data_IF_680266571114
#
_entry.id   IF_680266571114
#
_cell.length_a   1.000
_cell.length_b   1.000
_cell.length_c   1.000
_cell.angle_alpha   90.00
_cell.angle_beta   90.00
_cell.angle_gamma   90.00
#
_symmetry.space_group_name_H-M   'P 1'
#
loop_
_entity.id
_entity.type
_entity.pdbx_description
1 polymer ?
#
# COMPACT_ATOMS: atom_id res chain seq x y z
N UNK A 1 18.18 0.79 -23.32
CA UNK A 1 17.39 -0.24 -22.88
C UNK A 1 16.55 1.00 -21.61
N UNK A 2 15.11 0.82 -21.87
CA UNK A 2 14.16 1.50 -20.58
C UNK A 2 14.00 0.80 -19.36
N UNK A 3 14.74 1.06 -17.95
CA UNK A 3 15.07 0.56 -17.06
C UNK A 3 13.80 1.15 -16.22
N UNK A 4 13.12 0.57 -16.02
CA UNK A 4 11.60 0.66 -15.50
C UNK A 4 11.64 0.07 -14.04
N UNK A 5 12.67 0.47 -13.44
CA UNK A 5 12.49 -0.25 -11.86
C UNK A 5 11.68 0.17 -11.17
N UNK A 6 10.62 -0.62 -11.01
CA UNK A 6 9.49 -0.64 -10.30
C UNK A 6 9.44 -1.51 -9.17
N UNK A 7 10.44 -1.47 -8.16
CA UNK A 7 9.50 -1.96 -6.63
C UNK A 7 8.37 -2.79 -6.49
N UNK A 8 8.16 -3.93 -6.65
CA UNK A 8 6.96 -4.15 -5.95
C UNK A 8 5.75 -3.43 -6.07
N UNK A 9 4.97 -2.81 -6.52
CA UNK A 9 3.66 -2.13 -6.23
C UNK A 9 2.28 -3.07 -5.94
N UNK A 10 3.26 -3.65 -5.25
CA UNK A 10 2.04 -4.95 -5.02
C UNK A 10 1.82 -5.45 -3.69
N UNK A 11 2.08 -4.75 -2.36
CA UNK A 11 1.86 -4.37 -1.21
C UNK A 11 0.26 -3.68 -1.91
N UNK A 12 -0.13 -3.84 -0.69
CA UNK A 12 -1.98 -2.55 -1.16
C UNK A 12 -1.23 -1.34 -1.13
N UNK A 13 -0.12 -0.83 -1.60
CA UNK A 13 0.67 0.27 -1.78
C UNK A 13 0.22 1.21 -2.74
N UNK A 14 -0.50 1.93 -2.44
CA UNK A 14 -0.85 3.15 -2.91
C UNK A 14 0.02 3.93 -3.50
N UNK A 15 -0.20 4.71 -4.46
CA UNK A 15 0.91 5.85 -4.88
C UNK A 15 1.00 6.87 -3.97
N UNK A 16 1.55 7.14 -3.02
CA UNK A 16 1.65 8.30 -2.13
C UNK A 16 2.42 9.39 -3.38
N UNK A 17 2.55 10.68 -1.94
CA UNK A 17 2.69 11.90 -2.51
C UNK A 17 2.83 12.97 -1.32
N UNK A 18 4.30 12.59 -0.47
CA UNK A 18 4.59 13.36 0.71
C UNK A 18 5.53 14.54 0.50
N UNK A 19 4.78 15.62 1.27
CA UNK A 19 5.54 16.73 1.83
C UNK A 19 5.63 16.52 3.00
N UNK A 20 6.59 16.34 3.60
CA UNK A 20 6.54 16.17 5.70
C UNK A 20 5.77 17.69 5.74
N UNK A 21 5.17 17.95 6.45
CA UNK A 21 4.80 18.95 6.63
C UNK A 21 5.97 19.72 7.97
N UNK A 22 6.73 20.82 7.47
CA UNK A 22 8.00 21.01 8.69
C UNK A 22 7.33 20.88 9.89
N UNK A 23 6.25 20.94 10.24
CA UNK A 23 6.04 20.46 11.96
C UNK A 23 5.46 19.40 11.90
N UNK A 24 5.47 18.25 11.39
CA UNK A 24 5.34 16.68 12.16
C UNK A 24 6.73 16.26 12.28
N UNK A 25 8.05 16.77 11.32
CA UNK A 25 9.68 16.40 11.83
C UNK A 25 10.11 17.83 11.78
N UNK A 26 11.07 17.50 12.88
CA UNK A 26 11.64 18.94 13.27
C UNK A 26 12.75 19.13 11.69
N UNK A 27 12.72 19.57 10.62
CA UNK A 27 13.82 19.89 9.60
C UNK A 27 14.97 19.81 9.83
N UNK A 28 15.77 19.91 11.20
CA UNK A 28 17.19 19.81 11.25
C UNK A 28 17.33 19.04 12.83
N UNK A 29 16.82 18.47 12.96
CA UNK A 29 17.67 17.23 13.80
C UNK A 29 18.65 16.22 13.24
N UNK A 30 19.43 16.17 13.67
CA UNK A 30 20.48 15.10 13.53
C UNK A 30 20.36 13.75 13.11
N UNK A 31 19.60 12.97 13.73
CA UNK A 31 18.96 11.58 13.32
C UNK A 31 18.55 11.66 12.23
N UNK A 32 18.19 12.77 11.13
CA UNK A 32 17.29 12.63 9.73
C UNK A 32 19.06 12.43 8.61
N UNK A 33 19.57 13.60 8.73
CA UNK A 33 20.81 13.23 8.01
C UNK A 33 21.54 12.39 8.29
N UNK A 34 21.87 11.27 9.92
CA UNK A 34 22.64 10.53 10.34
C UNK A 34 21.62 9.40 9.66
N UNK A 35 20.90 9.31 9.63
CA UNK A 35 19.88 8.04 9.36
C UNK A 35 19.86 7.43 7.69
N UNK A 36 19.86 8.75 6.91
CA UNK A 36 19.39 8.43 5.75
C UNK A 36 21.07 8.99 4.42
N UNK A 37 22.37 9.16 5.34
CA UNK A 37 23.42 9.19 5.04
C UNK A 37 24.34 9.58 3.58
N UNK A 38 23.45 11.11 3.31
CA UNK A 38 23.49 11.97 1.73
C UNK A 38 25.12 12.33 1.78
N UNK A 39 25.80 11.53 1.68
CA UNK A 39 27.50 11.92 1.31
C UNK A 39 26.78 12.66 0.47
N UNK A 40 27.61 14.07 0.73
CA UNK A 40 27.91 15.38 -0.57
C UNK A 40 29.55 15.07 -0.99
N UNK A 41 29.80 13.76 -1.88
CA UNK A 41 30.99 13.32 -2.38
C UNK A 41 31.76 14.51 -2.93
N UNK A 42 32.62 15.07 -2.73
CA UNK A 42 33.73 16.43 -3.47
C UNK A 42 34.05 16.11 -4.74
N UNK A 43 34.05 17.08 -5.82
CA UNK A 43 34.08 16.38 -7.16
C UNK A 43 35.82 16.12 -7.34
N UNK A 44 36.17 16.49 -6.73
CA UNK A 44 37.67 16.89 -6.65
C UNK A 44 38.89 16.12 -6.31
N UNK A 45 38.20 14.68 -5.70
CA UNK A 45 39.12 13.31 -5.31
C UNK A 45 39.86 13.08 -6.21
N UNK A 46 40.87 12.54 -6.07
CA UNK A 46 41.85 11.68 -7.04
C UNK A 46 40.86 10.49 -6.59
N UNK A 47 40.22 9.68 -7.61
CA UNK A 47 39.17 8.49 -7.80
C UNK A 47 40.83 7.30 -7.57
N UNK A 48 40.54 6.68 -6.36
CA UNK A 48 41.56 5.30 -6.16
C UNK A 48 41.05 4.64 -7.79
N UNK A 49 42.17 4.17 -7.62
CA UNK A 49 42.35 2.45 -9.04
C UNK A 49 40.29 2.34 -8.72
N UNK A 50 39.59 2.67 -9.95
CA UNK A 50 38.05 2.02 -9.89
C UNK A 50 38.59 0.57 -9.76
N UNK A 51 37.47 0.03 -8.58
CA UNK A 51 37.77 -2.03 -8.42
C UNK A 51 36.94 -1.97 -9.58
N UNK A 52 37.15 -3.72 -9.95
CA UNK A 52 36.12 -4.36 -10.49
C UNK A 52 34.74 -4.27 -10.33
N UNK A 53 34.17 -4.32 -11.43
CA UNK A 53 32.36 -4.02 -10.92
C UNK A 53 31.69 -4.86 -10.65
N UNK A 54 30.67 -4.94 -9.79
CA UNK A 54 30.28 -6.32 -8.97
C UNK A 54 29.42 -6.87 -10.05
N UNK A 55 29.84 -8.17 -9.80
CA UNK A 55 28.88 -9.05 -10.44
C UNK A 55 27.97 -9.69 -9.08
N UNK A 56 26.67 -9.26 -8.58
CA UNK A 56 26.38 -9.80 -7.51
C UNK A 56 25.94 -11.38 -7.96
N UNK A 57 26.07 -12.44 -6.94
CA UNK A 57 25.09 -14.08 -7.44
C UNK A 57 24.05 -13.87 -8.00
N UNK A 58 23.68 -14.18 -8.74
CA UNK A 58 22.32 -14.57 -9.02
C UNK A 58 21.56 -15.25 -8.25
N UNK A 59 22.03 -16.38 -7.40
CA UNK A 59 21.65 -16.80 -6.23
C UNK A 59 22.03 -16.81 -5.06
N UNK A 60 21.12 -15.84 -4.40
CA UNK A 60 21.76 -15.65 -2.68
C UNK A 60 20.47 -15.76 -1.83
N UNK A 61 21.09 -15.48 -0.43
CA UNK A 61 19.88 -15.41 0.31
C UNK A 61 20.92 -14.82 1.35
N UNK A 62 20.29 -13.90 2.08
CA UNK A 62 20.69 -13.20 3.24
C UNK A 62 19.77 -12.48 4.65
N UNK A 63 20.24 -12.68 6.10
CA UNK A 63 19.29 -11.67 6.58
C UNK A 63 19.81 -10.47 6.45
N UNK A 64 19.03 -9.54 6.69
CA UNK A 64 18.90 -8.25 6.19
C UNK A 64 18.31 -7.39 7.15
N UNK A 65 19.48 -6.28 7.74
CA UNK A 65 18.51 -4.89 8.04
C UNK A 65 18.14 -3.83 7.26
N UNK A 66 16.84 -3.73 7.21
CA UNK A 66 16.03 -2.81 6.53
C UNK A 66 15.59 -1.66 7.01
N UNK A 67 16.08 -0.29 6.23
CA UNK A 67 15.34 1.18 6.84
C UNK A 67 14.40 1.27 5.20
N UNK A 68 12.76 2.10 5.50
CA UNK A 68 12.25 2.02 4.62
C UNK A 68 11.35 3.11 4.78
N UNK A 69 11.20 3.99 3.63
CA UNK A 69 10.26 5.51 4.03
C UNK A 69 8.79 5.11 3.22
N UNK A 70 7.76 4.28 2.62
CA UNK A 70 7.18 3.80 1.84
C UNK A 70 6.17 4.50 2.01
N UNK A 71 5.55 4.81 3.55
CA UNK A 71 4.06 4.91 3.99
C UNK A 71 4.13 6.64 4.43
N UNK A 72 5.69 7.12 3.96
CA UNK A 72 5.65 8.69 5.07
C UNK A 72 6.31 8.40 6.09
N UNK A 73 6.49 7.29 7.04
CA UNK A 73 6.71 6.78 8.55
C UNK A 73 8.80 6.15 7.75
N UNK A 74 9.15 6.29 8.20
CA UNK A 74 10.65 5.53 8.92
C UNK A 74 10.43 4.27 9.26
N UNK A 75 10.78 3.70 8.77
CA UNK A 75 10.23 1.82 9.17
C UNK A 75 12.27 1.81 9.30
N UNK A 76 12.27 0.89 10.60
CA UNK A 76 13.80 0.37 10.21
C UNK A 76 13.45 -0.96 11.14
N UNK A 77 14.28 -2.02 10.43
CA UNK A 77 13.70 -3.72 11.51
C UNK A 77 15.05 -4.54 10.68
N UNK A 78 14.22 -5.69 10.97
CA UNK A 78 15.23 -6.99 10.50
C UNK A 78 14.22 -7.85 9.81
N UNK A 79 14.70 -8.24 8.79
CA UNK A 79 14.06 -9.20 7.58
C UNK A 79 15.04 -10.39 7.15
N UNK A 80 14.37 -10.54 5.73
CA UNK A 80 15.00 -11.78 5.16
C UNK A 80 14.99 -11.41 3.76
N UNK A 81 15.88 -11.67 2.78
CA UNK A 81 15.98 -11.77 1.64
C UNK A 81 16.49 -12.73 0.76
N UNK A 82 15.60 -12.82 -0.34
CA UNK A 82 16.59 -14.52 -1.35
C UNK A 82 16.44 -14.08 -2.59
N UNK A 83 17.39 -14.03 -3.35
CA UNK A 83 16.89 -13.85 -5.08
C UNK A 83 17.18 -15.70 -5.84
N UNK A 84 16.57 -15.32 -6.73
CA UNK A 84 17.55 -16.50 -7.64
C UNK A 84 17.23 -15.55 -9.42
N UNK A 85 17.79 -15.11 -10.05
CA UNK A 85 17.46 -14.46 -11.29
C UNK A 85 18.08 -14.94 -12.10
N UNK A 86 18.28 -16.29 -12.47
CA UNK A 86 18.15 -17.00 -13.65
C UNK A 86 16.41 -17.93 -13.30
N UNK A 87 15.91 -18.42 -12.27
CA UNK A 87 14.84 -18.36 -12.15
C UNK A 87 13.60 -17.16 -12.20
N UNK A 88 14.01 -16.36 -12.06
CA UNK A 88 13.48 -14.97 -12.34
C UNK A 88 12.22 -15.06 -10.98
N UNK A 89 13.12 -15.25 -9.72
CA UNK A 89 12.74 -15.24 -8.15
C UNK A 89 12.57 -14.64 -7.35
N UNK A 90 12.26 -13.61 -6.63
CA UNK A 90 12.93 -13.04 -5.11
C UNK A 90 11.81 -12.77 -4.47
N UNK A 91 12.34 -13.24 -3.04
CA UNK A 91 11.76 -13.05 -1.54
C UNK A 91 12.04 -11.74 -0.74
N UNK A 92 11.17 -11.31 0.00
CA UNK A 92 12.08 -9.99 0.92
C UNK A 92 10.50 -10.55 1.39
N UNK A 93 10.84 -10.45 2.87
CA UNK A 93 10.57 -10.26 4.31
C UNK A 93 10.83 -9.62 5.33
N UNK A 94 9.96 -9.00 5.85
CA UNK A 94 9.77 -7.53 7.14
C UNK A 94 8.53 -7.94 7.95
N UNK A 95 9.19 -7.63 8.98
CA UNK A 95 8.25 -6.85 9.75
C UNK A 95 8.09 -5.51 10.36
N UNK A 96 6.88 -4.94 9.44
CA UNK A 96 6.75 -3.55 9.63
C UNK A 96 5.84 -2.87 10.86
N UNK A 97 5.56 -1.74 10.94
CA UNK A 97 4.88 -1.19 11.55
C UNK A 97 4.13 -0.19 11.10
N UNK A 98 2.73 -0.40 10.90
CA UNK A 98 1.70 0.39 9.70
C UNK A 98 1.44 1.54 10.42
N UNK A 99 1.63 2.90 9.47
CA UNK A 99 1.70 4.52 10.35
C UNK A 99 2.54 4.44 12.03
N UNK A 100 3.48 4.31 12.05
CA UNK A 100 4.47 4.48 13.45
C UNK A 100 3.34 3.61 14.95
N UNK A 101 2.37 2.85 14.10
CA UNK A 101 1.80 2.49 15.09
C UNK A 101 2.15 1.10 15.86
N UNK A 102 2.34 0.70 16.80
CA UNK A 102 2.81 -0.45 17.71
C UNK A 102 1.74 -1.92 17.03
N UNK A 103 1.73 -1.77 15.64
CA UNK A 103 1.25 -3.13 15.23
C UNK A 103 1.82 -3.90 14.46
N UNK A 104 3.05 -4.72 14.57
CA UNK A 104 3.88 -5.44 14.17
C UNK A 104 3.39 -6.35 12.94
N UNK A 105 3.42 -6.33 11.48
CA UNK A 105 2.90 -6.46 10.80
C UNK A 105 4.25 -7.86 10.17
N UNK A 106 3.90 -8.83 10.12
CA UNK A 106 4.64 -9.59 9.02
C UNK A 106 4.50 -9.46 7.63
N UNK A 107 4.96 -9.02 6.85
CA UNK A 107 5.08 -8.72 5.53
C UNK A 107 6.47 -9.41 4.11
N UNK A 108 5.55 -10.43 3.79
CA UNK A 108 6.67 -11.24 2.97
C UNK A 108 5.59 -10.76 1.26
N UNK A 109 6.88 -10.23 0.04
CA UNK A 109 6.69 -10.56 -0.90
C UNK A 109 7.52 -11.34 -1.71
N UNK A 110 7.05 -11.88 -1.75
CA UNK A 110 7.60 -13.38 -3.39
C UNK A 110 7.26 -12.72 -4.60
N UNK A 111 8.15 -12.64 -5.34
CA UNK A 111 8.17 -12.34 -7.02
C UNK A 111 8.36 -14.02 -7.89
N UNK A 112 7.89 -14.35 -8.63
CA UNK A 112 8.24 -15.46 -10.01
C UNK A 112 7.67 -15.12 -10.88
N UNK A 113 8.63 -14.93 -11.69
CA UNK A 113 7.57 -14.54 -13.34
C UNK A 113 7.73 -13.34 -12.80
N UNK A 114 6.20 -12.67 -13.49
CA UNK A 114 5.61 -12.35 -14.24
C UNK A 114 4.31 -11.89 -12.92
N UNK A 115 4.79 -12.47 -11.84
CA UNK A 115 3.41 -12.27 -10.79
C UNK A 115 4.61 -12.20 -9.33
N UNK A 116 3.22 -11.23 -8.61
CA UNK A 116 3.89 -10.89 -7.35
C UNK A 116 2.94 -11.32 -6.10
N UNK A 117 3.60 -12.16 -5.38
CA UNK A 117 2.62 -12.88 -4.20
C UNK A 117 2.99 -11.92 -2.95
N UNK A 118 1.85 -11.69 -2.27
CA UNK A 118 2.45 -10.89 -0.93
C UNK A 118 1.16 -11.29 -0.19
N UNK A 119 2.32 -11.75 0.95
CA UNK A 119 1.64 -12.02 2.19
C UNK A 119 1.62 -11.29 3.22
N UNK A 120 0.92 -11.57 4.06
CA UNK A 120 0.52 -10.34 5.49
C UNK A 120 0.10 -11.36 6.62
N UNK A 121 1.16 -11.80 7.77
CA UNK A 121 0.64 -12.25 9.01
C UNK A 121 1.26 -13.64 9.11
N UNK A 122 1.50 -13.51 10.32
CA UNK A 122 2.64 -14.93 11.03
C UNK A 122 1.42 -15.91 10.84
N UNK A 123 1.29 -16.75 11.99
CA UNK A 123 0.40 -17.75 12.05
C UNK A 123 -0.58 -18.03 11.52
N UNK A 124 -1.48 -16.76 10.49
CA UNK A 124 -2.23 -16.95 9.95
C UNK A 124 -2.44 -16.26 8.40
N UNK A 125 -0.97 -16.69 8.28
CA UNK A 125 -0.76 -15.53 6.94
C UNK A 125 -2.29 -15.59 5.75
N UNK A 126 -2.31 -14.49 5.56
CA UNK A 126 -3.05 -14.64 4.13
C UNK A 126 -2.39 -14.39 2.98
N UNK A 127 -2.90 -15.03 1.56
CA UNK A 127 -2.04 -14.49 0.17
C UNK A 127 -2.62 -13.77 -0.48
N UNK A 128 -2.17 -13.09 -1.33
CA UNK A 128 -2.23 -11.96 -2.61
C UNK A 128 -1.35 -12.05 -3.70
N UNK A 129 -2.58 -13.06 -4.74
CA UNK A 129 -1.54 -12.87 -5.65
C UNK A 129 -1.93 -11.51 -6.76
N UNK A 130 -1.07 -10.72 -6.92
CA UNK A 130 -1.34 -9.43 -7.75
C UNK A 130 -0.52 -9.47 -8.85
N UNK A 131 -1.23 -9.42 -9.83
CA UNK A 131 -0.64 -9.32 -11.23
C UNK A 131 0.68 -8.18 -11.84
N UNK A 132 1.19 -8.54 -12.00
CA UNK A 132 2.33 -7.17 -12.76
C UNK A 132 1.62 -6.72 -13.88
N UNK A 133 1.33 -5.00 -13.83
CA UNK A 133 0.70 -3.98 -15.09
C UNK A 133 1.44 -3.91 -15.63
N UNK A 134 0.63 -3.73 -17.17
CA UNK A 134 1.58 -3.45 -18.33
C UNK A 134 2.95 -4.56 -18.70
N UNK A 135 3.82 -3.94 -19.55
CA UNK A 135 4.82 -4.16 -19.46
C UNK A 135 5.86 -4.74 -18.08
N UNK A 136 5.40 -4.82 -17.33
CA UNK A 136 6.23 -5.38 -16.12
C UNK A 136 7.04 -7.03 -16.08
N UNK A 137 8.31 -7.03 -15.38
CA UNK A 137 8.49 -7.94 -15.65
C UNK A 137 9.69 -8.59 -14.20
N UNK A 138 9.89 -9.71 -13.87
CA UNK A 138 11.21 -9.93 -13.27
C UNK A 138 12.27 -9.15 -13.85
N UNK A 139 13.12 -8.42 -13.18
CA UNK A 139 14.29 -7.70 -13.61
C UNK A 139 15.00 -7.79 -12.20
N UNK A 140 16.35 -8.39 -12.33
CA UNK A 140 17.50 -8.54 -11.36
C UNK A 140 17.75 -7.50 -10.85
N UNK A 141 17.85 -7.33 -9.67
CA UNK A 141 17.75 -6.13 -9.01
C UNK A 141 19.06 -5.63 -8.85
N UNK A 142 20.59 -6.01 -9.48
CA UNK A 142 21.65 -6.11 -9.03
C UNK A 142 22.58 -6.06 -10.36
N UNK A 143 21.94 -6.53 -11.70
CA UNK A 143 22.37 -6.88 -12.88
C UNK A 143 22.93 -5.37 -13.60
N UNK A 144 22.59 -4.00 -13.27
CA UNK A 144 22.87 -2.91 -13.43
C UNK A 144 24.32 -2.28 -13.19
N UNK A 145 24.78 -2.95 -11.71
CA UNK A 145 26.24 -2.65 -11.30
C UNK A 145 26.87 -3.12 -11.95
N UNK A 146 27.11 -4.38 -12.70
CA UNK A 146 27.81 -4.78 -13.65
C UNK A 146 28.18 -4.32 -14.86
N UNK A 147 26.67 -3.26 -15.24
CA UNK A 147 27.05 -3.35 -16.82
C UNK A 147 27.79 -1.20 -16.59
N UNK A 148 28.94 -1.36 -17.97
CA UNK A 148 29.58 -0.05 -17.69
C UNK A 148 28.98 1.03 -18.25
N UNK A 149 28.02 0.92 -19.10
CA UNK A 149 27.36 2.46 -19.48
C UNK A 149 26.25 2.78 -18.61
N UNK A 150 25.90 2.18 -17.55
CA UNK A 150 25.10 2.59 -16.34
C UNK A 150 25.23 2.80 -15.35
N UNK A 151 26.58 2.44 -14.81
CA UNK A 151 27.07 2.35 -13.89
C UNK A 151 28.22 3.30 -13.38
N UNK A 152 28.54 3.93 -12.26
CA UNK A 152 29.47 4.93 -11.91
C UNK A 152 29.96 4.28 -10.25
N UNK A 153 31.16 3.83 -10.63
CA UNK A 153 31.82 4.24 -9.27
C UNK A 153 31.89 5.58 -8.43
N UNK A 154 31.82 5.71 -7.23
CA UNK A 154 31.81 6.67 -6.06
C UNK A 154 32.58 7.06 -5.53
N UNK A 155 33.40 5.55 -5.08
CA UNK A 155 34.75 5.33 -3.93
C UNK A 155 34.43 4.21 -2.61
N UNK A 156 35.16 4.02 -1.95
CA UNK A 156 34.61 3.38 -1.15
C UNK A 156 33.77 4.05 0.13
N UNK A 157 33.32 3.23 1.01
CA UNK A 157 31.99 3.76 1.77
C UNK A 157 32.33 2.55 2.95
N UNK A 158 32.09 2.64 4.06
CA UNK A 158 32.24 2.03 5.44
C UNK A 158 30.45 1.58 5.32
N UNK A 159 30.00 0.25 5.57
CA UNK A 159 28.53 0.14 5.47
C UNK A 159 28.58 -1.32 7.21
N UNK A 160 27.75 -1.04 8.11
CA UNK A 160 28.00 -2.07 9.30
C UNK A 160 29.54 -2.74 9.61
N UNK A 161 30.33 -2.10 9.50
CA UNK A 161 32.18 -2.36 9.70
C UNK A 161 31.98 -2.78 8.31
N UNK A 162 31.98 -3.10 7.53
CA UNK A 162 32.22 -3.36 6.32
C UNK A 162 32.88 -2.53 5.07
N UNK A 163 34.34 -2.66 4.89
CA UNK A 163 34.24 -1.48 3.50
C UNK A 163 33.84 -1.94 1.83
N UNK A 164 33.17 -1.41 1.37
CA UNK A 164 32.72 -1.76 0.44
C UNK A 164 33.19 -0.61 -0.49
N UNK A 165 32.72 -1.00 -1.91
CA UNK A 165 33.04 0.08 -2.99
C UNK A 165 31.26 0.34 -3.59
N UNK A 166 31.31 1.62 -3.77
CA UNK A 166 30.19 2.43 -3.79
C UNK A 166 29.83 2.46 -5.05
N UNK A 167 28.34 1.67 -5.55
CA UNK A 167 28.47 2.17 -7.24
C UNK A 167 26.74 2.54 -7.50
N UNK A 168 26.71 3.85 -8.65
CA UNK A 168 25.44 4.35 -8.66
C UNK A 168 24.45 3.75 -10.00
N UNK A 169 23.33 3.71 -9.95
CA UNK A 169 22.68 3.44 -11.73
C UNK A 169 23.00 4.84 -12.25
N UNK A 170 23.86 5.14 -13.06
CA UNK A 170 23.33 6.39 -14.17
C UNK A 170 22.08 6.24 -15.10
N UNK A 171 20.86 6.36 -14.69
CA UNK A 171 19.55 6.69 -14.69
C UNK A 171 19.26 8.14 -15.25
N UNK A 172 18.32 8.15 -16.49
CA UNK A 172 18.15 9.18 -16.92
C UNK A 172 16.54 9.92 -16.27
N UNK A 173 15.94 8.81 -15.34
CA UNK A 173 15.31 9.27 -14.80
C UNK A 173 15.27 9.38 -13.00
N UNK A 174 14.12 9.84 -12.49
CA UNK A 174 14.90 10.73 -11.16
C UNK A 174 15.20 9.02 -10.19
N UNK A 175 14.83 8.38 -10.12
CA UNK A 175 15.43 7.25 -9.50
C UNK A 175 16.86 6.76 -9.30
N UNK A 176 17.20 7.12 -8.22
CA UNK A 176 18.44 6.86 -7.55
C UNK A 176 18.43 5.26 -7.34
N UNK A 177 19.39 4.68 -7.76
CA UNK A 177 20.06 3.26 -7.08
C UNK A 177 20.98 3.34 -6.80
N UNK A 178 21.99 2.94 -5.71
CA UNK A 178 23.26 2.65 -5.13
C UNK A 178 23.49 1.60 -4.20
N UNK A 179 24.73 0.80 -4.79
CA UNK A 179 24.89 -0.43 -4.34
C UNK A 179 26.31 -0.23 -3.83
N UNK A 180 26.10 -0.92 -2.44
CA UNK A 180 27.42 -0.88 -1.84
C UNK A 180 27.76 -2.14 -2.00
N UNK A 181 29.14 -2.71 -2.41
CA UNK A 181 29.27 -3.91 -2.70
C UNK A 181 31.10 -4.22 -2.07
N UNK A 182 31.24 -5.47 -1.63
CA UNK A 182 32.36 -6.51 -1.10
C UNK A 182 32.95 -7.35 -2.41
N UNK A 183 33.65 -6.46 -3.36
CA UNK A 183 33.70 -7.35 -4.50
C UNK A 183 32.50 -7.57 -5.13
N UNK A 184 32.04 -8.68 -5.50
CA UNK A 184 31.06 -9.33 -5.64
C UNK A 184 29.79 -9.66 -4.76
N UNK A 185 30.33 -9.62 -3.11
CA UNK A 185 28.69 -9.21 -2.13
C UNK A 185 28.32 -8.13 -1.94
N UNK A 186 27.03 -7.94 -2.47
CA UNK A 186 26.39 -7.21 -1.85
C UNK A 186 26.35 -6.80 -0.17
N UNK A 187 26.19 -5.37 -0.03
CA UNK A 187 26.35 -5.22 1.60
C UNK A 187 25.69 -3.99 1.98
N UNK A 188 25.04 -2.91 0.66
CA UNK A 188 23.91 -2.23 1.05
C UNK A 188 23.22 -1.87 -0.55
N UNK A 189 22.39 -2.34 -0.84
CA UNK A 189 21.67 -1.58 -1.80
C UNK A 189 20.38 -0.37 -1.09
N UNK A 190 20.63 0.73 -1.35
CA UNK A 190 19.73 2.10 -1.69
C UNK A 190 18.76 2.60 -2.43
N UNK A 191 17.88 2.41 -2.63
CA UNK A 191 16.54 2.84 -3.82
C UNK A 191 15.89 4.00 -2.87
N UNK A 192 16.07 4.60 -4.25
CA UNK A 192 15.14 6.15 -3.62
C UNK A 192 14.17 6.82 -5.06
N UNK A 193 13.38 6.27 -5.00
CA UNK A 193 12.05 6.84 -5.76
C UNK A 193 12.08 8.44 -5.45
N UNK A 194 12.57 9.18 -5.74
CA UNK A 194 12.25 10.95 -5.51
C UNK A 194 10.70 11.23 -6.07
N UNK A 195 10.74 11.94 -5.29
CA UNK A 195 8.84 13.15 -5.68
C UNK A 195 9.35 13.14 -7.60
N UNK A 196 8.11 12.66 -8.19
CA UNK A 196 7.88 13.08 -9.45
C UNK A 196 7.96 14.37 -9.42
N UNK A 197 8.20 15.87 -9.80
CA UNK A 197 7.86 17.13 -9.63
C UNK A 197 6.42 17.44 -10.63
N UNK A 198 5.74 16.51 -11.66
CA UNK A 198 4.79 16.75 -12.30
C UNK A 198 3.70 16.00 -11.48
N UNK A 199 3.96 14.90 -10.95
CA UNK A 199 2.79 14.36 -9.96
C UNK A 199 2.94 14.43 -8.48
N UNK A 200 3.47 14.39 -7.94
CA UNK A 200 4.13 15.35 -6.55
C UNK A 200 4.41 13.97 -5.80
N UNK A 201 4.75 12.32 -6.06
CA UNK A 201 5.33 11.27 -5.47
C UNK A 201 6.03 11.47 -4.00
N UNK A 202 5.62 10.19 -2.80
CA UNK A 202 6.30 9.88 -1.27
C UNK A 202 7.62 9.86 -2.56
N UNK A 203 8.68 10.45 -1.68
CA UNK A 203 10.02 10.00 -2.23
C UNK A 203 10.06 8.33 -1.31
N UNK A 204 10.09 7.91 -1.89
CA UNK A 204 9.79 6.00 -1.68
C UNK A 204 11.74 6.17 -0.98
N UNK A 205 11.86 5.85 0.06
CA UNK A 205 13.33 5.33 0.30
C UNK A 205 13.45 3.88 0.68
N UNK A 206 14.10 2.84 -0.08
CA UNK A 206 14.46 1.51 0.55
C UNK A 206 16.34 1.59 0.75
N UNK A 207 16.56 0.52 2.13
CA UNK A 207 17.62 0.36 2.42
C UNK A 207 17.62 -0.74 2.71
N UNK A 208 18.52 -1.69 2.11
CA UNK A 208 18.46 -3.26 2.69
C UNK A 208 20.09 -3.39 3.11
N UNK A 209 20.91 -3.79 4.21
CA UNK A 209 21.68 -3.53 4.18
C UNK A 209 22.04 -5.09 4.43
N UNK A 210 22.80 -6.06 4.09
CA UNK A 210 23.10 -7.41 3.68
C UNK A 210 24.05 -8.03 4.62
N UNK A 211 23.47 -8.94 6.01
CA UNK A 211 24.01 -9.80 6.36
C UNK A 211 25.40 -10.72 5.89
N UNK A 212 25.32 -11.71 6.18
CA UNK A 212 26.44 -13.06 5.50
C UNK A 212 25.36 -13.44 4.47
N UNK A 213 25.86 -13.91 3.47
CA UNK A 213 25.51 -14.45 2.05
C UNK A 213 25.32 -16.01 2.40
N UNK A 214 24.43 -16.68 1.93
CA UNK A 214 23.92 -17.96 1.27
C UNK A 214 24.21 -17.76 0.06
N UNK A 215 24.82 -18.67 -0.43
CA UNK A 215 25.33 -18.40 -2.34
C UNK A 215 24.71 -20.10 -3.12
N UNK A 216 24.86 -19.78 -4.06
CA UNK A 216 24.24 -20.70 -5.13
C UNK A 216 23.38 -21.83 -4.42
N UNK A 217 23.81 -23.21 -4.91
CA UNK A 217 23.45 -24.77 -3.93
C UNK A 217 22.75 -24.46 -2.53
N UNK A 218 23.47 -23.57 -1.95
CA UNK A 218 23.09 -23.84 -0.32
C UNK A 218 21.96 -22.74 0.02
N UNK A 219 21.51 -22.13 -1.11
CA UNK A 219 19.94 -21.59 -1.34
C UNK A 219 19.49 -22.20 -1.30
N UNK A 220 17.97 -22.98 -0.43
CA UNK A 220 16.99 -23.06 -0.52
C UNK A 220 16.27 -22.80 -1.10
N UNK A 221 15.77 -24.07 -2.01
CA UNK A 221 14.44 -24.19 -3.31
C UNK A 221 13.60 -23.24 -2.66
N UNK A 222 13.11 -23.89 -1.35
CA UNK A 222 11.46 -23.55 -0.80
C UNK A 222 11.26 -22.08 -0.36
N UNK A 223 12.34 -21.23 -0.17
CA UNK A 223 12.58 -19.82 -0.08
C UNK A 223 11.97 -18.74 -1.07
N UNK A 224 12.05 -19.56 -2.53
CA UNK A 224 11.80 -19.07 -3.64
C UNK A 224 10.36 -19.74 -4.53
N UNK A 225 9.76 -21.00 -3.93
CA UNK A 225 8.62 -21.37 -4.11
C UNK A 225 7.23 -20.35 -3.95
N UNK A 226 6.69 -20.93 -4.64
CA UNK A 226 5.03 -20.09 -3.98
C UNK A 226 4.68 -20.83 -3.44
N UNK A 227 4.38 -20.38 -1.79
CA UNK A 227 3.26 -20.72 -1.14
C UNK A 227 2.29 -21.47 -1.16
N UNK A 228 1.91 -22.41 -1.04
CA UNK A 228 0.57 -23.23 -0.84
C UNK A 228 -0.19 -22.49 -0.60
N UNK A 229 -0.73 -21.66 0.37
CA UNK A 229 -1.40 -20.56 0.53
C UNK A 229 -1.61 -19.62 -0.73
N UNK A 230 -0.90 -19.23 -1.28
CA UNK A 230 -1.26 -18.35 -2.44
C UNK A 230 -2.02 -19.99 -3.65
N UNK A 231 -2.28 -20.48 -4.14
CA UNK A 231 -3.59 -21.31 -4.61
C UNK A 231 -4.52 -21.13 -4.74
N UNK A 232 -4.98 -20.49 -3.72
CA UNK A 232 -6.45 -20.69 -3.39
C UNK A 232 -6.65 -18.87 -2.65
N UNK A 233 -8.23 -18.69 -2.85
CA UNK A 233 -8.11 -17.28 -2.27
C UNK A 233 -8.52 -17.88 -0.29
N UNK A 234 -8.58 -16.69 0.23
CA UNK A 234 -8.41 -17.03 1.74
C UNK A 234 -9.84 -17.49 1.90
N UNK A 235 -10.44 -18.36 2.63
CA UNK A 235 -11.68 -19.24 3.21
C UNK A 235 -12.43 -17.55 3.70
N UNK A 236 -13.83 -17.40 3.97
CA UNK A 236 -14.60 -16.74 4.17
C UNK A 236 -14.49 -16.84 5.93
N UNK A 237 -14.60 -15.87 6.69
CA UNK A 237 -14.66 -15.88 8.32
C UNK A 237 -15.85 -16.67 8.78
N UNK A 238 -15.20 -17.83 9.39
CA UNK A 238 -15.55 -18.98 10.12
C UNK A 238 -16.97 -18.56 11.03
N UNK A 239 -16.72 -17.37 11.54
CA UNK A 239 -17.67 -16.78 12.83
C UNK A 239 -18.27 -15.61 12.09
N UNK A 240 -18.28 -15.76 11.10
CA UNK A 240 -19.76 -14.90 10.15
C UNK A 240 -20.38 -15.95 9.92
N UNK A 241 -20.43 -16.92 9.31
CA UNK A 241 -20.88 -18.42 8.43
C UNK A 241 -22.45 -18.75 8.93
N UNK A 242 -23.74 -18.27 8.34
CA UNK A 242 -24.89 -18.74 9.01
C UNK A 242 -25.64 -17.70 9.75
N UNK A 243 -24.84 -16.48 9.87
CA UNK A 243 -25.37 -15.16 10.95
C UNK A 243 -26.36 -14.62 9.79
N UNK A 244 -27.01 -13.52 10.42
CA UNK A 244 -27.43 -12.88 9.62
C UNK A 244 -26.85 -11.78 9.39
N UNK A 245 -27.18 -10.58 8.00
CA UNK A 245 -26.66 -9.87 7.57
C UNK A 245 -26.36 -8.46 8.66
N UNK A 246 -25.21 -7.88 9.06
CA UNK A 246 -25.15 -6.74 9.55
C UNK A 246 -25.18 -5.52 8.86
N UNK A 247 -25.36 -4.55 9.68
CA UNK A 247 -25.50 -3.08 8.76
C UNK A 247 -24.23 -2.59 8.78
N UNK A 248 -23.73 -1.94 8.00
CA UNK A 248 -22.40 -1.48 7.94
C UNK A 248 -22.72 -0.18 7.10
N UNK A 249 -22.00 0.95 8.28
CA UNK A 249 -22.36 2.51 7.89
C UNK A 249 -20.80 2.33 7.47
N UNK A 250 -20.89 2.79 5.75
CA UNK A 250 -19.71 2.97 5.14
C UNK A 250 -19.21 4.12 4.27
N UNK A 251 -18.34 4.79 4.62
CA UNK A 251 -17.67 6.01 3.92
C UNK A 251 -16.49 5.65 2.99
N UNK A 252 -16.84 6.52 1.54
CA UNK A 252 -15.89 6.74 0.74
C UNK A 252 -15.30 8.12 0.32
N UNK A 253 -14.40 7.86 0.17
CA UNK A 253 -13.88 9.52 -0.82
C UNK A 253 -13.98 9.19 -1.88
N UNK A 254 -14.13 10.18 -2.66
CA UNK A 254 -14.58 10.26 -4.07
C UNK A 254 -14.23 11.41 -5.38
N UNK A 255 -14.47 11.28 -5.95
CA UNK A 255 -13.94 12.88 -7.03
C UNK A 255 -14.92 13.58 -7.61
N UNK A 256 -16.09 13.29 -7.70
CA UNK A 256 -16.87 14.19 -8.22
C UNK A 256 -18.43 13.69 -8.05
N UNK A 257 -19.18 14.36 -8.61
CA UNK A 257 -21.08 14.21 -8.55
C UNK A 257 -21.45 13.61 -9.61
N UNK A 258 -20.58 12.28 -10.30
CA UNK A 258 -21.04 11.80 -11.45
C UNK A 258 -21.68 10.43 -11.17
N UNK A 259 -22.46 10.08 -11.97
CA UNK A 259 -23.29 8.61 -11.45
C UNK A 259 -22.58 7.59 -10.85
N UNK A 260 -21.19 7.49 -12.03
CA UNK A 260 -20.34 6.74 -11.80
C UNK A 260 -19.59 6.61 -10.44
N UNK A 261 -19.04 8.13 -10.04
CA UNK A 261 -18.56 8.24 -8.73
C UNK A 261 -19.47 7.63 -7.54
N UNK A 262 -20.58 7.31 -7.76
CA UNK A 262 -21.77 6.75 -6.61
C UNK A 262 -21.72 5.36 -6.70
N UNK A 263 -21.09 4.98 -7.71
CA UNK A 263 -21.58 3.45 -8.00
C UNK A 263 -20.45 2.54 -7.27
N UNK A 264 -20.90 1.85 -5.79
CA UNK A 264 -20.10 1.28 -5.02
C UNK A 264 -19.59 -0.39 -5.67
N UNK A 265 -20.27 -0.80 -7.23
CA UNK A 265 -19.90 -1.94 -7.11
C UNK A 265 -18.09 -1.41 -7.28
N UNK A 266 -16.74 -2.77 -7.09
CA UNK A 266 -15.64 -2.77 -7.31
C UNK A 266 -15.25 -1.32 -7.02
N UNK A 267 -15.64 -1.06 -5.98
CA UNK A 267 -15.14 0.23 -5.07
C UNK A 267 -14.94 -0.32 -3.75
N UNK A 268 -13.75 -0.07 -3.21
CA UNK A 268 -13.46 0.47 -1.58
C UNK A 268 -14.29 1.36 -0.67
N UNK A 269 -14.86 0.45 0.36
CA UNK A 269 -15.48 1.74 1.14
C UNK A 269 -14.35 1.65 2.90
N UNK A 270 -14.82 2.26 3.51
CA UNK A 270 -14.40 2.26 4.75
C UNK A 270 -15.18 2.44 5.94
N UNK A 271 -15.03 1.37 7.74
CA UNK A 271 -15.60 2.25 8.23
C UNK A 271 -15.02 3.75 8.87
N UNK A 272 -15.67 4.24 9.83
CA UNK A 272 -15.30 5.77 9.91
C UNK A 272 -14.13 5.75 10.31
N UNK A 273 -13.16 4.83 11.02
CA UNK A 273 -12.06 4.92 11.51
C UNK A 273 -10.89 4.97 10.60
N UNK A 274 -11.29 3.41 9.81
CA UNK A 274 -10.57 3.30 8.22
C UNK A 274 -10.90 4.08 7.31
N UNK A 275 -11.77 5.05 7.24
CA UNK A 275 -11.54 6.48 6.07
C UNK A 275 -11.06 7.64 6.42
N UNK A 276 -11.28 7.43 8.11
CA UNK A 276 -10.86 9.00 8.36
C UNK A 276 -9.42 8.58 8.57
N UNK A 277 -8.66 7.16 8.79
CA UNK A 277 -7.41 6.65 8.39
C UNK A 277 -6.55 7.21 6.90
N UNK A 278 -7.76 6.33 5.95
CA UNK A 278 -7.56 7.19 4.54
C UNK A 278 -7.64 8.42 4.26
N UNK A 279 -8.48 9.11 4.35
CA UNK A 279 -8.53 10.59 4.30
C UNK A 279 -7.57 11.68 5.34
N UNK A 280 -6.88 10.89 6.32
CA UNK A 280 -5.41 11.77 7.03
C UNK A 280 -4.13 10.69 5.76
N UNK A 281 -4.37 9.90 5.69
CA UNK A 281 -3.01 9.42 4.50
C UNK A 281 -2.86 10.37 3.69
N UNK A 282 -4.31 10.10 3.16
CA UNK A 282 -4.32 10.61 1.50
C UNK A 282 -3.71 12.26 1.73
N UNK A 283 -4.47 13.15 2.40
CA UNK A 283 -4.09 15.16 2.68
C UNK A 283 -2.83 14.94 3.57
N UNK A 284 -2.43 13.99 4.64
CA UNK A 284 -1.18 14.21 4.75
C UNK A 284 0.30 13.80 4.18
N UNK A 285 -0.15 12.88 3.04
CA UNK A 285 0.77 12.42 2.93
C UNK A 285 0.15 11.90 1.38
N UNK A 286 -0.31 12.80 0.68
CA UNK A 286 -0.56 13.05 -0.93
C UNK A 286 -1.17 14.65 -0.92
N UNK A 287 0.03 15.38 -1.53
CA UNK A 287 -0.70 16.72 -2.72
C UNK A 287 -0.72 16.13 -4.18
N UNK A 288 -1.41 14.79 -4.33
CA UNK A 288 -1.14 14.21 -5.66
C UNK A 288 -2.23 15.37 -6.54
N UNK A 289 -1.76 15.81 -7.67
CA UNK A 289 -3.16 15.96 -9.21
C UNK A 289 -3.69 13.87 -9.51
N UNK A 290 -2.77 13.35 -8.95
CA UNK A 290 -2.82 11.52 -9.65
C UNK A 290 -3.86 11.32 -8.65
N UNK A 291 -4.44 11.28 -7.72
CA UNK A 291 -5.26 10.51 -6.99
C UNK A 291 -6.64 11.26 -7.30
N UNK A 292 -7.51 11.13 -8.72
CA UNK A 292 -8.95 11.38 -8.95
C UNK A 292 -9.57 13.02 -8.73
N UNK A 293 -9.00 13.86 -7.77
CA UNK A 293 -9.68 15.63 -7.41
C UNK A 293 -10.40 14.91 -6.73
N UNK A 294 -10.21 13.84 -5.47
CA UNK A 294 -11.38 14.03 -4.25
C UNK A 294 -12.17 14.94 -4.04
N UNK A 295 -13.02 15.54 -3.91
CA UNK A 295 -14.33 16.12 -3.68
C UNK A 295 -15.07 16.42 -2.65
N UNK A 296 -15.65 15.19 -2.36
CA UNK A 296 -16.33 14.30 -2.20
C UNK A 296 -16.54 13.59 -1.15
N UNK A 297 -17.20 13.23 0.05
CA UNK A 297 -17.12 12.07 1.26
C UNK A 297 -18.55 12.09 0.99
N UNK A 298 -18.75 10.19 0.86
CA UNK A 298 -19.97 9.86 0.94
C UNK A 298 -20.53 9.15 2.11
N UNK A 299 -21.51 8.72 2.65
CA UNK A 299 -21.86 8.23 4.03
C UNK A 299 -23.21 7.20 3.15
N UNK A 300 -22.61 6.31 3.69
CA UNK A 300 -23.71 4.93 2.99
C UNK A 300 -24.14 3.96 4.28
N UNK A 301 -25.25 3.42 4.13
CA UNK A 301 -25.76 2.30 5.33
C UNK A 301 -25.81 1.17 3.99
N UNK A 302 -24.85 0.04 4.69
CA UNK A 302 -25.13 -1.16 3.76
C UNK A 302 -25.47 -2.10 4.89
N UNK A 303 -26.25 -3.24 4.16
CA UNK A 303 -26.00 -5.04 4.59
C UNK A 303 -25.42 -5.65 4.22
N UNK A 304 -24.30 -6.35 5.28
CA UNK A 304 -23.48 -7.14 4.19
C UNK A 304 -23.46 -8.53 5.20
N UNK A 305 -23.27 -9.67 4.58
CA UNK A 305 -23.06 -10.62 5.42
C UNK A 305 -21.75 -11.13 6.18
N UNK A 306 -21.53 -11.49 7.08
CA UNK A 306 -20.59 -10.95 8.52
C UNK A 306 -19.37 -11.85 7.94
N UNK A 307 -19.48 -12.74 6.68
CA UNK A 307 -18.58 -13.84 6.76
C UNK A 307 -17.76 -13.49 5.63
N UNK A 308 -16.81 -12.61 5.79
CA UNK A 308 -16.17 -11.66 5.55
C UNK A 308 -15.10 -12.60 4.60
N UNK A 309 -15.09 -12.08 3.26
CA UNK A 309 -13.57 -13.08 2.53
C UNK A 309 -12.57 -12.07 2.74
N UNK A 310 -10.86 -12.26 1.86
CA UNK A 310 -10.07 -11.55 1.70
C UNK A 310 -10.71 -10.24 1.52
N UNK A 311 -9.78 -9.05 2.02
CA UNK A 311 -9.84 -7.72 1.52
C UNK A 311 -9.02 -7.66 0.45
N UNK A 312 -9.62 -6.73 -0.73
CA UNK A 312 -8.86 -6.58 -2.14
C UNK A 312 -9.33 -5.74 -1.92
N UNK A 313 -8.44 -5.07 -2.90
CA UNK A 313 -7.91 -3.45 -3.34
C UNK A 313 -9.08 -3.59 -4.39
N UNK A 314 -10.53 -2.92 -4.50
CA UNK A 314 -11.40 -2.40 -5.22
C UNK A 314 -11.54 -0.79 -5.90
N UNK A 315 -10.22 -0.42 -6.36
CA UNK A 315 -10.09 1.03 -6.66
C UNK A 315 -10.71 1.47 -7.93
N UNK A 316 -11.81 1.13 -7.75
CA UNK A 316 -13.15 1.09 -9.34
C UNK A 316 -13.04 2.10 -10.51
N UNK A 317 -11.57 2.70 -10.92
CA UNK A 317 -11.68 3.94 -11.57
C UNK A 317 -11.67 3.08 -13.33
N UNK A 318 -12.26 4.23 -13.78
CA UNK A 318 -11.97 3.99 -15.43
C UNK A 318 -10.65 3.68 -15.95
N UNK A 319 -10.22 5.01 -15.60
CA UNK A 319 -8.90 4.62 -16.00
C UNK A 319 -7.94 3.84 -15.80
N UNK A 320 -8.24 2.50 -15.40
CA UNK A 320 -7.24 1.36 -15.23
C UNK A 320 -6.74 0.41 -15.98
N UNK A 321 -5.93 -0.38 -16.51
CA UNK A 321 -5.77 -1.57 -17.43
C UNK A 321 -5.95 -2.65 -16.69
N UNK A 322 -6.83 -3.49 -16.95
CA UNK A 322 -7.99 -3.23 -18.31
C UNK A 322 -8.80 -2.53 -17.25
N UNK A 323 -9.44 -1.65 -18.39
CA UNK A 323 -10.49 -0.50 -18.41
C UNK A 323 -11.57 -1.37 -17.48
N UNK A 324 -11.76 -0.05 -16.19
CA UNK A 324 -13.22 -0.75 -15.68
C UNK A 324 -12.70 -0.92 -14.28
N UNK A 325 -13.90 -1.09 -13.21
CA UNK A 325 -13.74 -1.42 -11.61
C UNK A 325 -13.84 -2.82 -11.76
N UNK A 326 -12.34 -3.34 -11.09
CA UNK A 326 -12.34 -4.63 -10.41
C UNK A 326 -11.42 -4.73 -9.30
N UNK A 327 -12.04 -5.64 -8.55
CA UNK A 327 -11.58 -6.44 -7.36
C UNK A 327 -10.01 -7.29 -7.82
N UNK A 328 -9.17 -6.77 -7.30
CA UNK A 328 -8.21 -7.55 -7.23
C UNK A 328 -7.65 -8.48 -6.19
N UNK A 329 -7.59 -9.95 -6.62
CA UNK A 329 -6.54 -10.71 -5.44
C UNK A 329 -7.78 -11.28 -4.36
N UNK A 330 -8.94 -11.25 -5.17
CA UNK A 330 -9.65 -12.02 -4.07
C UNK A 330 -10.92 -12.74 -4.62
N UNK A 331 -11.75 -12.95 -3.57
CA UNK A 331 -12.87 -13.79 -4.01
C UNK A 331 -14.15 -12.81 -4.66
N UNK A 332 -14.70 -13.02 -6.03
CA UNK A 332 -15.35 -12.14 -6.77
C UNK A 332 -16.86 -11.46 -6.35
N UNK A 333 -17.51 -12.57 -5.56
CA UNK A 333 -18.41 -12.44 -4.73
C UNK A 333 -18.62 -12.38 -3.13
N UNK A 334 -17.40 -12.78 -1.91
CA UNK A 334 -17.57 -12.27 -1.05
C UNK A 334 -16.71 -10.48 -0.75
N UNK A 335 -18.11 -9.90 0.05
CA UNK A 335 -17.40 -8.64 0.89
C UNK A 335 -15.87 -9.03 1.53
N UNK A 336 -15.03 -8.43 0.94
CA UNK A 336 -13.50 -8.42 1.46
C UNK A 336 -13.15 -7.72 2.65
N UNK A 337 -12.57 -7.94 3.57
CA UNK A 337 -12.59 -7.29 4.75
C UNK A 337 -11.10 -7.11 5.15
N UNK A 338 -10.52 -5.72 5.57
CA UNK A 338 -9.10 -6.03 6.03
C UNK A 338 -8.83 -4.68 6.88
N UNK A 339 -7.72 -4.48 8.03
CA UNK A 339 -7.37 -3.30 8.36
C UNK A 339 -6.64 -2.95 7.03
N UNK A 340 -6.61 -1.22 7.53
CA UNK A 340 -6.12 -0.30 6.93
C UNK A 340 -4.68 -0.65 6.30
N UNK A 341 -4.08 -0.47 5.38
CA UNK A 341 -3.08 -0.50 5.38
C UNK A 341 -2.38 -2.13 5.56
N UNK A 342 -2.53 -3.03 5.42
CA UNK A 342 -2.50 -4.03 5.76
C UNK A 342 -2.11 -4.42 7.18
N UNK A 343 -2.51 -3.62 8.34
CA UNK A 343 -2.25 -3.49 9.48
C UNK A 343 -1.99 -4.92 10.21
N UNK A 344 -1.56 -5.54 11.41
CA UNK A 344 -1.46 -6.40 11.90
C UNK A 344 -1.48 -7.99 11.30
N UNK A 345 -1.74 -9.36 12.16
CA UNK A 345 -1.61 -9.90 11.97
C UNK A 345 -2.91 -10.34 10.90
N UNK A 346 -2.43 -11.24 10.23
CA UNK A 346 -3.33 -11.92 9.12
C UNK A 346 -4.97 -10.75 8.46
N UNK A 347 -4.35 -9.17 8.26
CA UNK A 347 -5.28 -8.39 8.09
C UNK A 347 -6.33 -8.18 8.88
N UNK A 348 -6.30 -8.69 10.05
CA UNK A 348 -7.60 -8.78 11.40
C UNK A 348 -8.74 -9.27 10.28
N UNK A 349 -9.18 -9.67 9.31
CA UNK A 349 -10.16 -9.73 7.88
C UNK A 349 -11.21 -10.61 9.46
N UNK A 350 -11.36 -11.57 9.88
CA UNK A 350 -11.74 -11.80 10.80
C UNK A 350 -12.07 -11.62 12.33
N UNK A 351 -11.29 -10.07 12.84
CA UNK A 351 -11.38 -9.99 13.93
C UNK A 351 -12.62 -9.23 14.51
N UNK A 352 -13.24 -9.18 15.64
CA UNK A 352 -14.31 -8.02 15.67
C UNK A 352 -14.05 -6.49 16.07
N UNK A 353 -12.56 -6.02 16.22
CA UNK A 353 -12.55 -4.94 15.80
C UNK A 353 -10.95 -4.44 15.14
N UNK A 354 -10.46 -3.58 15.04
CA UNK A 354 -9.65 -3.16 14.28
C UNK A 354 -9.04 -2.44 15.20
N UNK A 355 -7.73 -1.31 15.16
CA UNK A 355 -7.55 -0.33 16.43
C UNK A 355 -7.49 1.08 14.93
N UNK A 356 -7.36 0.71 13.36
CA UNK A 356 -7.54 1.87 12.59
C UNK A 356 -8.77 1.63 11.89
N UNK A 357 -10.23 1.09 12.47
CA UNK A 357 -10.95 0.57 11.95
C UNK A 357 -10.64 -0.60 10.94
N UNK A 358 -11.86 -0.74 9.39
CA UNK A 358 -11.30 -1.95 8.72
C UNK A 358 -11.79 -0.99 7.17
N UNK A 359 -11.34 -1.49 6.30
CA UNK A 359 -11.93 -1.17 5.07
C UNK A 359 -12.41 -2.61 4.45
N UNK A 360 -13.03 -1.95 3.43
CA UNK A 360 -13.53 -3.47 2.68
C UNK A 360 -14.02 -3.30 1.22
N UNK A 361 -13.70 -4.51 0.82
CA UNK A 361 -13.72 -4.03 -1.15
C UNK A 361 -14.91 -4.89 -0.90
N UNK A 362 -15.94 -4.11 -2.25
CA UNK A 362 -17.48 -4.09 -2.59
C UNK A 362 -17.38 -5.10 -3.94
N UNK A 363 -17.28 -5.85 -4.59
CA UNK A 363 -16.71 -6.44 -5.26
C UNK A 363 -18.21 -6.96 -6.06
N UNK A 364 -18.31 -6.71 -7.70
CA UNK A 364 -19.41 -6.53 -8.04
C UNK A 364 -20.53 -7.80 -8.10
N UNK A 365 -20.03 -9.09 -8.16
CA UNK A 365 -20.23 -10.37 -8.03
C UNK A 365 -21.32 -10.73 -7.07
N UNK A 366 -20.55 -9.91 -5.73
CA UNK A 366 -21.53 -10.10 -4.47
C UNK A 366 -22.65 -9.05 -4.44
N UNK A 367 -22.78 -8.54 -5.36
CA UNK A 367 -23.93 -7.05 -5.17
C UNK A 367 -25.19 -7.90 -5.37
N UNK A 368 -25.97 -7.78 -4.35
CA UNK A 368 -27.23 -8.77 -4.23
C UNK A 368 -28.73 -7.35 -5.65
N UNK A 369 -29.38 -8.21 -6.07
CA UNK A 369 -30.03 -7.44 -6.62
C UNK A 369 -30.82 -5.58 -6.11
N UNK A 370 -31.31 -5.03 -6.82
CA UNK A 370 -32.41 -3.82 -5.81
C UNK A 370 -33.68 -4.41 -5.23
N UNK A 371 -33.79 -4.04 -4.09
CA UNK A 371 -34.45 -4.18 -2.72
C UNK A 371 -34.24 -5.79 -2.61
N UNK A 372 -33.01 -6.72 -2.20
CA UNK A 372 -32.47 -7.89 -2.22
C UNK A 372 -31.56 -7.64 -0.62
N UNK A 373 -31.71 -8.30 -0.03
CA UNK A 373 -30.89 -8.31 0.95
C UNK A 373 -30.07 -9.37 1.11
N UNK A 374 -28.34 -9.16 1.48
CA UNK A 374 -28.22 -10.87 1.88
C UNK A 374 -28.90 -11.90 2.82
N UNK A 375 -28.85 -13.22 2.45
CA UNK A 375 -29.29 -13.83 4.04
C UNK A 375 -27.77 -14.91 4.44
N UNK A 376 -28.24 -15.35 5.12
CA UNK A 376 -27.37 -16.23 6.32
C UNK A 376 -26.11 -17.14 5.45
N UNK A 377 -26.48 -17.27 3.82
CA UNK A 377 -25.85 -18.33 3.09
C UNK A 377 -25.43 -17.68 2.31
N UNK A 378 -25.62 -15.89 2.29
CA UNK A 378 -24.91 -15.52 1.47
C UNK A 378 -23.65 -15.50 0.87
N UNK A 379 -23.09 -15.45 2.13
CA UNK A 379 -21.47 -16.26 1.21
C UNK A 379 -21.27 -17.53 0.22
N UNK A 380 -22.01 -18.35 0.52
CA UNK A 380 -22.33 -19.54 -0.46
C UNK A 380 -23.03 -18.93 -1.88
N UNK A 381 -24.44 -18.10 -2.32
CA UNK A 381 -24.78 -18.66 -3.07
C UNK A 381 -24.84 -16.75 -4.12
N UNK A 382 -24.02 -16.10 -3.33
CA UNK A 382 -23.12 -14.92 -4.33
C UNK A 382 -23.95 -13.20 -3.37
N UNK A 383 -25.22 -13.24 -3.19
CA UNK A 383 -25.54 -11.78 -2.67
C UNK A 383 -25.16 -11.65 -1.31
N UNK A 384 -23.51 -10.94 -1.41
CA UNK A 384 -23.29 -10.68 0.32
C UNK A 384 -23.51 -9.47 0.54
N UNK A 385 -23.80 -8.37 -0.27
CA UNK A 385 -24.09 -6.90 0.32
C UNK A 385 -25.06 -5.98 -0.45
N UNK A 386 -25.79 -5.00 -0.02
CA UNK A 386 -26.73 -4.27 -0.46
C UNK A 386 -26.71 -2.83 0.02
N UNK A 387 -26.99 -1.96 -0.68
CA UNK A 387 -27.02 -0.24 -0.38
C UNK A 387 -28.18 -0.23 -0.17
N UNK A 388 -28.65 0.00 1.51
CA UNK A 388 -29.66 0.48 2.15
C UNK A 388 -30.24 1.86 1.31
N UNK A 389 -29.15 2.85 1.16
CA UNK A 389 -28.98 4.01 1.10
C UNK A 389 -27.79 4.96 1.07
N UNK A 390 -28.21 5.68 0.38
CA UNK A 390 -26.85 6.91 1.06
C UNK A 390 -27.44 7.70 1.76
N UNK A 391 -26.87 8.08 2.75
CA UNK A 391 -27.26 8.60 3.93
C UNK A 391 -27.07 10.44 4.13
N UNK A 392 -25.89 10.83 3.04
CA UNK A 392 -25.43 12.20 3.38
C UNK A 392 -23.51 12.00 2.15
N UNK A 393 -24.25 13.06 1.70
CA UNK A 393 -22.55 13.45 0.87
C UNK A 393 -21.77 14.88 1.33
N UNK A 394 -21.06 15.25 1.75
CA UNK A 394 -20.29 16.19 2.16
C UNK A 394 -19.55 16.99 1.09
N UNK A 395 -19.45 18.03 0.99
CA UNK A 395 -17.96 18.58 0.36
C UNK A 395 -16.71 18.34 1.30
N UNK A 396 -15.48 17.51 0.99
CA UNK A 396 -14.80 17.72 1.59
C UNK A 396 -14.01 19.17 2.22
N UNK A 397 -13.86 20.32 1.55
CA UNK A 397 -13.53 21.28 2.28
C UNK A 397 -13.99 21.81 3.76
N UNK A 398 -15.35 21.27 4.00
CA UNK A 398 -15.48 21.54 5.40
C UNK A 398 -15.15 20.86 6.11
N UNK A 399 -15.12 19.32 6.12
CA UNK A 399 -14.23 18.56 6.44
C UNK A 399 -12.77 18.99 7.09
N UNK A 400 -11.99 19.30 5.85
CA UNK A 400 -10.48 19.59 5.71
C UNK A 400 -10.20 21.22 6.51
N UNK A 401 -10.74 22.05 5.92
CA UNK A 401 -10.53 23.80 5.92
C UNK A 401 -11.19 24.13 7.33
N UNK A 402 -12.62 23.80 6.98
CA UNK A 402 -13.48 24.62 8.18
C UNK A 402 -13.24 24.05 9.57
N UNK A 403 -13.57 22.91 9.65
CA UNK A 403 -13.32 21.70 11.17
C UNK A 403 -11.60 21.46 11.51
N UNK A 404 -11.08 21.45 10.36
CA UNK A 404 -9.31 21.67 10.86
C UNK A 404 -8.83 20.12 10.59
N UNK A 405 -9.43 18.85 9.65
CA UNK A 405 -9.17 17.88 10.25
C UNK A 405 -8.05 17.38 10.09
N UNK A 406 -7.03 17.92 9.32
CA UNK A 406 -5.53 17.97 9.07
C UNK A 406 -4.98 17.97 10.42
N UNK A 407 -5.39 19.05 11.77
CA UNK A 407 -4.84 18.98 12.32
C UNK A 407 -4.97 17.77 13.63
N UNK A 408 -6.54 17.25 13.96
CA UNK A 408 -6.40 15.89 14.09
C UNK A 408 -5.73 14.84 13.66
N UNK A 409 -5.50 14.67 11.98
CA UNK A 409 -4.57 13.68 11.27
C UNK A 409 -3.49 13.78 12.08
N UNK A 410 -2.85 14.94 12.32
CA UNK A 410 -1.12 15.41 12.64
C UNK A 410 -1.14 14.83 14.18
N UNK A 411 -1.77 15.27 14.86
CA UNK A 411 -1.79 14.77 16.43
C UNK A 411 -2.41 13.35 16.64
N UNK A 412 -3.13 12.47 15.56
CA UNK A 412 -3.18 11.18 15.74
C UNK A 412 -1.92 10.54 15.32
N UNK A 413 -1.26 10.65 14.21
CA UNK A 413 0.08 9.96 13.65
C UNK A 413 1.05 10.72 14.83
N UNK A 414 1.12 11.88 14.78
CA UNK A 414 2.27 11.98 16.05
C UNK A 414 2.11 11.24 17.58
N UNK A 415 0.79 11.14 18.13
CA UNK A 415 0.74 10.35 19.56
C UNK A 415 0.07 8.41 19.09
N UNK A 416 0.16 8.04 17.94
CA UNK A 416 0.16 6.75 17.40
C UNK A 416 -1.26 6.36 18.09
N UNK A 417 -2.27 7.29 17.89
CA UNK A 417 -3.78 7.08 18.84
C UNK A 417 -4.95 6.62 17.85
N UNK A 418 -4.54 5.76 16.35
CA UNK A 418 -5.19 5.13 15.79
C UNK A 418 -5.97 5.81 14.92
N UNK A 419 -5.95 6.87 14.92
CA UNK A 419 -6.69 8.18 14.42
C UNK A 419 -8.30 8.27 14.76
N UNK A 420 -8.29 7.94 16.37
CA UNK A 420 -9.59 8.01 16.83
C UNK A 420 -10.42 9.44 16.87
N UNK A 421 -9.27 10.96 17.40
CA UNK A 421 -9.91 11.59 16.85
C UNK A 421 -10.32 12.45 15.40
N UNK A 422 -9.54 11.91 14.92
CA UNK A 422 -10.12 12.34 13.10
C UNK A 422 -10.84 11.33 12.86
N UNK A 423 -11.36 10.00 13.27
CA UNK A 423 -12.68 9.60 13.19
C UNK A 423 -13.55 10.23 14.06
N UNK A 424 -13.68 10.79 14.90
CA UNK A 424 -15.17 11.99 15.74
C UNK A 424 -14.97 12.76 14.88
N UNK A 425 -14.06 13.56 14.28
CA UNK A 425 -14.35 14.74 13.50
C UNK A 425 -15.19 14.25 12.43
N UNK A 426 -14.82 12.94 11.64
CA UNK A 426 -15.19 12.78 10.51
C UNK A 426 -17.00 12.44 10.81
N UNK A 427 -17.44 12.01 11.76
CA UNK A 427 -18.32 11.33 11.88
C UNK A 427 -19.65 12.56 12.60
N UNK A 428 -18.78 13.45 13.18
CA UNK A 428 -19.62 14.71 13.69
C UNK A 428 -19.96 15.50 12.56
N UNK A 429 -19.20 15.53 11.20
CA UNK A 429 -19.11 16.19 10.22
C UNK A 429 -20.71 15.52 9.29
N UNK A 430 -20.82 14.43 9.54
CA UNK A 430 -21.69 13.31 9.32
C UNK A 430 -23.11 13.61 10.04
N UNK A 431 -22.83 13.97 11.52
CA UNK A 431 -24.09 13.48 12.19
C UNK A 431 -25.03 15.31 12.02
N UNK A 432 -24.47 16.24 11.79
CA UNK A 432 -25.32 17.02 11.53
C UNK A 432 -24.99 18.04 10.57
N UNK A 433 -25.72 19.04 10.09
CA UNK A 433 -25.50 20.45 9.41
C UNK A 433 -25.00 21.94 9.64
N UNK A 434 -24.61 21.75 11.02
CA UNK A 434 -24.56 22.61 12.01
C UNK A 434 -23.34 22.86 12.23
N UNK A 435 -22.88 23.60 11.09
CA UNK A 435 -21.01 23.95 11.03
C UNK A 435 -20.56 24.17 13.13
N UNK A 436 -21.13 25.01 13.29
CA UNK A 436 -20.56 25.52 14.82
C UNK A 436 -20.78 24.16 16.10
N UNK A 437 -21.06 23.01 15.40
CA UNK A 437 -20.92 21.85 16.55
C UNK A 437 -20.15 20.68 15.49
N UNK A 438 -19.50 21.46 14.55
CA UNK A 438 -18.65 20.00 13.47
C UNK A 438 -19.53 19.38 12.17
N UNK A 439 -20.74 19.91 12.15
CA UNK A 439 -21.17 19.23 11.12
C UNK A 439 -21.39 19.62 9.88
N UNK A 440 -21.48 19.34 8.56
CA UNK A 440 -21.16 19.72 7.36
C UNK A 440 -22.67 19.44 6.52
N UNK A 441 -22.88 20.71 5.58
CA UNK A 441 -24.20 20.77 4.76
C UNK A 441 -24.36 19.42 4.11
N UNK A 442 -25.25 18.62 3.88
CA UNK A 442 -25.65 17.69 2.74
C UNK A 442 -25.59 17.90 1.63
N UNK A 443 -24.85 18.06 0.48
CA UNK A 443 -24.31 18.54 -1.16
C UNK A 443 -25.00 17.64 -2.10
N UNK A 444 -25.86 16.71 -1.37
CA UNK A 444 -26.56 15.60 -2.33
C UNK A 444 -25.63 14.96 -2.93
N UNK A 445 -26.44 14.52 -4.57
CA UNK A 445 -25.81 13.47 -5.31
C UNK A 445 -27.07 13.42 -6.24
N UNK A 446 -26.55 12.52 -7.43
CA UNK A 446 -27.82 11.80 -8.35
C UNK A 446 -28.49 10.93 -7.65
N UNK A 447 -29.85 10.92 -7.66
CA UNK A 447 -30.82 10.11 -6.59
C UNK A 447 -29.90 8.67 -6.84
N UNK A 448 -30.62 7.30 -5.10
CA UNK A 448 -30.25 6.32 -5.56
C UNK A 448 -31.71 6.23 -6.47
N UNK A 449 -31.36 6.20 -7.66
CA UNK A 449 -32.51 5.59 -8.63
C UNK A 449 -32.24 4.17 -8.55
N UNK A 450 -32.97 3.16 -7.86
CA UNK A 450 -32.97 1.78 -7.82
C UNK A 450 -33.42 1.58 -9.11
N UNK A 451 -33.78 2.65 -9.97
CA UNK A 451 -34.75 1.94 -11.33
C UNK A 451 -33.56 2.41 -12.64
N UNK A 452 -32.41 3.31 -12.26
CA UNK A 452 -31.83 3.63 -13.35
C UNK A 452 -30.62 2.91 -13.83
N UNK A 453 -30.54 2.16 -13.37
CA UNK A 453 -29.48 0.77 -14.11
C UNK A 453 -29.82 -0.04 -15.25
N UNK A 454 -28.96 0.53 -16.35
CA UNK A 454 -29.10 0.37 -17.84
C UNK A 454 -30.18 0.91 -18.74
N UNK A 455 -29.62 1.96 -19.54
CA UNK A 455 -29.53 2.19 -20.79
C UNK A 455 -28.49 3.12 -21.23
N UNK A 456 -26.93 2.28 -21.45
CA UNK A 456 -25.93 2.81 -22.18
C UNK A 456 -25.70 1.74 -23.38
N UNK A 457 -26.81 1.63 -23.96
CA UNK A 457 -27.06 0.74 -25.56
C UNK A 457 -25.68 1.00 -25.78
N UNK A 458 -24.75 0.26 -25.96
CA UNK A 458 -23.59 0.01 -27.19
C UNK A 458 -23.70 0.80 -28.94
#
# INVERSE_FOLDING_TARGET
MRFWLWLCRCGPLYLLQTQAHPDLFPKNGPAYEEAVGIVRVSKDLKLDDEPARPTVPARFSAPINYTTFDTGFLQTGKGFFAQDADEKAMRVETIRHTLGMDLPSNVTTLIRGNKSYNMNGGDHAICRQVAFFGQQQFDDFFAWAANPLISEYRGKRVVAGRVCSLWYLLSTTQTRISLCAEGNAPVELNVTLPKNNSGGGISFNFSYQFGHLTKGSQVSEDLLQKPEICDTSAPPCENGSGLEPVPLDAYIFHPGMSADDYNLEDQNVADVAGDAAFICFDRLFRESKVDHNYTLISRYALEVSPAFGQYCPCNGYPDTIPSGPSCIAGEPRLVGRGAPFSAGDGELRCAAESPLGFWYGLPKGGRCSPGERPSKEAWATGCTWSVKQRVKTIHQACLLKDHGFLNYCKADVLEHKGFRRSAKALEAAFASEDPSIGGCADVGGPGVDENSVSMVLV
#
